data_IF_446422783894
#
_entry.id   IF_446422783894
#
_cell.length_a   1.000
_cell.length_b   1.000
_cell.length_c   1.000
_cell.angle_alpha   90.00
_cell.angle_beta   90.00
_cell.angle_gamma   90.00
#
_symmetry.space_group_name_H-M   'P 1'
#
loop_
_entity.id
_entity.type
_entity.pdbx_description
1 polymer ?
#
# COMPACT_ATOMS: atom_id res chain seq x y z
N UNK A 1 0.20 -4.74 -29.17
CA UNK A 1 0.91 -4.46 -27.79
C UNK A 1 0.81 -3.70 -26.87
N UNK A 2 0.87 -4.54 -26.03
CA UNK A 2 0.29 -3.64 -24.54
C UNK A 2 1.60 -2.81 -23.83
N UNK A 3 1.15 -1.82 -23.66
CA UNK A 3 1.83 -0.46 -22.94
C UNK A 3 2.71 -1.25 -22.19
N UNK A 4 4.15 -1.49 -21.82
CA UNK A 4 4.97 -1.40 -20.41
C UNK A 4 4.81 -0.36 -19.64
N UNK A 5 4.71 -1.26 -18.65
CA UNK A 5 4.48 0.37 -17.56
C UNK A 5 6.16 0.63 -17.44
N UNK A 6 6.75 1.71 -17.19
CA UNK A 6 7.95 2.09 -16.77
C UNK A 6 7.92 1.98 -15.78
N UNK A 7 7.13 2.59 -14.88
CA UNK A 7 7.43 2.32 -13.03
C UNK A 7 5.79 2.26 -12.68
N UNK A 8 5.45 1.53 -11.91
CA UNK A 8 4.34 0.90 -11.50
C UNK A 8 4.34 -0.09 -10.23
N UNK A 9 3.42 -0.80 -9.62
CA UNK A 9 3.22 -2.03 -8.26
C UNK A 9 1.62 -2.61 -8.85
N UNK A 10 2.28 -3.57 -8.61
CA UNK A 10 0.46 -4.63 -8.51
C UNK A 10 0.80 -5.10 -7.17
N UNK A 11 -0.57 -5.02 -6.51
CA UNK A 11 -0.70 -5.50 -4.74
C UNK A 11 -1.59 -5.98 -4.49
N UNK A 12 -1.26 -7.52 -4.07
CA UNK A 12 -2.55 -7.90 -3.42
C UNK A 12 -2.42 -8.79 -2.25
N UNK A 13 -1.78 -8.12 -1.28
CA UNK A 13 -0.98 -8.62 0.04
C UNK A 13 -2.15 -8.49 1.09
N UNK A 14 -2.04 -9.45 2.31
CA UNK A 14 -2.52 -9.53 3.25
C UNK A 14 -2.02 -9.61 4.80
N UNK A 15 -2.37 -8.96 5.74
CA UNK A 15 -1.26 -8.85 6.63
C UNK A 15 -2.30 -9.29 8.10
N UNK A 16 -2.21 -9.75 9.26
CA UNK A 16 -2.99 -10.65 10.08
C UNK A 16 -2.16 -9.70 11.21
N UNK A 17 -3.31 -9.71 12.63
CA UNK A 17 -3.19 -8.92 13.63
C UNK A 17 -2.15 -7.90 13.85
N UNK A 18 -1.93 -6.90 13.34
CA UNK A 18 -0.97 -5.35 12.65
C UNK A 18 -1.81 -4.44 13.88
N UNK A 19 -0.31 -3.88 14.61
CA UNK A 19 -1.22 -2.48 15.27
C UNK A 19 -0.90 -1.49 14.48
N UNK A 20 -1.79 -0.68 14.57
CA UNK A 20 -1.83 0.36 13.67
C UNK A 20 -2.32 1.62 14.66
N UNK A 21 -2.18 3.12 13.89
CA UNK A 21 -2.62 4.26 14.53
C UNK A 21 -3.93 4.88 13.67
N UNK A 22 -4.94 5.21 14.24
CA UNK A 22 -5.97 5.92 14.01
C UNK A 22 -5.68 7.14 14.64
N UNK A 23 -5.35 8.58 13.94
CA UNK A 23 -4.97 9.46 14.40
C UNK A 23 -6.15 10.41 15.62
N UNK A 24 -7.67 9.83 15.24
CA UNK A 24 -8.49 10.25 15.85
C UNK A 24 -8.87 9.48 17.53
N UNK A 25 -8.11 7.75 17.77
CA UNK A 25 -8.14 6.96 18.80
C UNK A 25 -6.95 7.32 19.47
N UNK A 26 -7.01 7.27 20.70
CA UNK A 26 -5.30 7.65 21.72
C UNK A 26 -4.90 6.13 21.83
N UNK A 27 -5.51 5.08 21.72
CA UNK A 27 -4.80 3.61 21.81
C UNK A 27 -4.60 3.22 20.29
N UNK A 28 -3.18 2.31 20.26
CA UNK A 28 -3.02 1.60 19.07
C UNK A 28 -4.30 0.20 19.27
N UNK A 29 -4.70 0.05 17.72
CA UNK A 29 -5.42 -0.76 17.30
C UNK A 29 -5.07 -1.77 16.84
N UNK A 30 -4.98 -3.23 17.25
CA UNK A 30 -4.94 -4.11 16.54
C UNK A 30 -6.13 -4.73 15.35
N UNK A 31 -5.23 -5.20 14.26
CA UNK A 31 -6.48 -5.43 13.18
C UNK A 31 -5.63 -6.45 12.06
N UNK A 32 -6.64 -6.97 10.80
CA UNK A 32 -5.70 -7.18 9.81
C UNK A 32 -5.90 -6.58 8.92
N UNK A 33 -4.82 -5.89 7.97
CA UNK A 33 -4.65 -5.20 6.86
C UNK A 33 -4.65 -6.04 5.30
N UNK A 34 -5.57 -5.72 4.38
CA UNK A 34 -5.06 -5.82 3.14
C UNK A 34 -5.07 -4.33 2.03
N UNK A 35 -4.20 -5.00 1.34
CA UNK A 35 -3.55 -4.27 0.58
C UNK A 35 -4.20 -4.17 -0.90
N UNK A 36 -4.63 -3.79 -1.91
CA UNK A 36 -4.38 -3.67 -3.00
C UNK A 36 -4.26 -2.57 -3.94
N UNK A 37 -3.62 -2.98 -5.10
CA UNK A 37 -2.53 -1.59 -6.23
C UNK A 37 -3.13 -2.36 -7.14
N UNK A 38 -3.31 -1.86 -8.61
CA UNK A 38 -2.33 -1.88 -9.62
C UNK A 38 -2.75 -0.40 -9.75
N UNK A 39 -1.07 -0.02 -10.18
CA UNK A 39 -0.85 1.14 -10.24
C UNK A 39 0.07 1.37 -11.21
N UNK A 40 -0.17 2.45 -12.35
CA UNK A 40 1.20 2.65 -13.26
C UNK A 40 1.16 4.00 -13.59
N UNK A 41 2.20 4.40 -13.50
CA UNK A 41 2.71 5.75 -14.18
C UNK A 41 2.48 6.22 -15.68
N UNK A 42 2.26 5.41 -16.63
CA UNK A 42 1.42 6.28 -17.80
C UNK A 42 0.05 5.70 -17.88
N UNK A 43 -0.71 5.19 -16.70
CA UNK A 43 -1.55 5.02 -16.45
C UNK A 43 -2.70 5.71 -15.26
N UNK A 44 -2.15 6.64 -14.49
CA UNK A 44 -2.57 7.50 -13.63
C UNK A 44 -4.18 7.13 -13.09
N UNK A 45 -4.94 7.87 -14.30
CA UNK A 45 -5.92 7.90 -14.46
C UNK A 45 -7.14 6.56 -14.13
N UNK A 46 -6.39 5.66 -14.86
CA UNK A 46 -7.08 4.13 -14.82
C UNK A 46 -6.40 3.28 -13.28
N UNK A 47 -5.52 4.20 -12.74
CA UNK A 47 -4.65 3.48 -11.50
C UNK A 47 -6.00 3.28 -10.44
N UNK A 48 -5.28 2.38 -9.82
CA UNK A 48 -6.13 1.96 -8.53
C UNK A 48 -5.38 1.44 -7.54
N UNK A 49 -5.82 1.77 -6.11
CA UNK A 49 -5.25 1.74 -4.67
C UNK A 49 -6.16 1.42 -3.72
N UNK A 50 -5.97 0.41 -2.95
CA UNK A 50 -7.14 0.59 -1.21
C UNK A 50 -6.49 -0.03 -0.21
N UNK A 51 -6.88 0.29 0.61
CA UNK A 51 -6.26 0.07 1.94
C UNK A 51 -7.53 -0.64 2.46
N UNK A 52 -7.78 -1.84 2.94
CA UNK A 52 -8.89 -1.87 4.10
C UNK A 52 -8.23 -2.41 5.89
N UNK A 53 -8.59 -1.57 6.71
CA UNK A 53 -8.59 -2.38 8.10
C UNK A 53 -9.59 -2.86 8.47
N UNK A 54 -9.25 -4.29 9.28
CA UNK A 54 -10.38 -4.71 9.99
C UNK A 54 -9.86 -5.35 11.52
N UNK A 55 -10.65 -4.56 12.50
CA UNK A 55 -10.23 -4.86 13.74
C UNK A 55 -10.60 -6.01 14.73
N UNK A 56 -9.35 -6.59 15.04
CA UNK A 56 -9.50 -7.70 15.88
C UNK A 56 -10.36 -7.76 17.64
N UNK A 57 -9.87 -6.14 17.84
CA UNK A 57 -9.84 -5.83 19.51
C UNK A 57 -11.10 -5.78 19.84
N UNK A 58 -12.11 -5.00 18.61
CA UNK A 58 -13.42 -4.59 18.90
C UNK A 58 -14.37 -4.65 17.35
N UNK A 59 -14.29 -5.56 17.09
CA UNK A 59 -14.45 -5.97 15.48
C UNK A 59 -15.77 -4.65 15.20
N UNK A 60 -15.92 -4.44 13.85
CA UNK A 60 -16.50 -3.10 13.15
C UNK A 60 -16.43 -1.66 13.86
N UNK A 61 -15.79 -1.65 15.18
CA UNK A 61 -15.57 -0.24 15.65
C UNK A 61 -14.53 0.39 14.79
N UNK A 62 -13.87 -0.04 14.27
CA UNK A 62 -12.32 0.72 13.94
C UNK A 62 -12.03 0.60 12.65
N UNK A 63 -13.46 -0.47 11.80
CA UNK A 63 -12.77 -0.98 10.24
C UNK A 63 -13.08 0.06 9.50
N UNK A 64 -12.07 0.01 8.18
CA UNK A 64 -12.44 1.19 7.28
C UNK A 64 -11.86 0.94 6.39
N UNK A 65 -12.48 1.33 5.19
CA UNK A 65 -12.12 1.11 3.91
C UNK A 65 -11.40 2.12 3.25
N UNK A 66 -10.17 2.19 2.98
CA UNK A 66 -9.49 3.80 2.09
C UNK A 66 -9.42 3.35 0.62
N UNK A 67 -9.98 3.85 -0.34
CA UNK A 67 -9.79 3.97 -2.07
C UNK A 67 -9.32 5.25 -2.14
N UNK A 68 -8.07 5.29 -3.19
CA UNK A 68 -7.53 6.21 -4.09
C UNK A 68 -8.58 6.68 -4.61
N UNK A 69 -8.43 7.96 -4.98
CA UNK A 69 -9.49 8.35 -6.35
C UNK A 69 -8.54 9.34 -7.60
N UNK A 70 -7.04 9.68 -6.36
CA UNK A 70 -6.26 10.38 -7.76
C UNK A 70 -4.94 10.21 -7.30
N UNK A 71 -4.01 8.99 -8.03
CA UNK A 71 -2.80 9.20 -7.84
C UNK A 71 -1.90 10.37 -8.31
N UNK A 72 -1.16 11.27 -7.99
CA UNK A 72 -0.71 12.25 -8.66
C UNK A 72 0.81 11.49 -8.90
N UNK A 73 1.62 10.89 -8.07
CA UNK A 73 3.00 10.55 -8.66
C UNK A 73 3.32 9.42 -8.01
N UNK A 74 4.13 8.72 -8.64
CA UNK A 74 4.47 7.14 -8.52
C UNK A 74 5.87 7.49 -8.83
N UNK A 75 7.05 6.71 -7.67
CA UNK A 75 8.27 6.89 -8.33
C UNK A 75 9.04 5.31 -7.43
N UNK A 76 9.89 4.84 -8.67
CA UNK A 76 10.11 3.50 -8.40
C UNK A 76 11.64 3.55 -8.55
N UNK A 77 12.33 2.98 -7.59
CA UNK A 77 13.85 2.91 -7.08
C UNK A 77 14.25 1.37 -6.91
N UNK A 78 15.21 0.91 -7.79
CA UNK A 78 15.95 0.09 -7.77
C UNK A 78 16.56 0.22 -6.77
N UNK A 79 16.75 -0.52 -5.44
CA UNK A 79 17.88 -1.34 -4.77
C UNK A 79 18.27 -2.16 -4.08
N UNK A 80 20.03 -2.86 -5.11
CA UNK A 80 20.05 -4.15 -5.43
C UNK A 80 19.44 -4.73 -6.53
N UNK A 81 18.96 -6.01 -5.48
CA UNK A 81 17.53 -6.89 -6.17
C UNK A 81 16.23 -6.16 -5.82
N UNK A 82 16.29 -5.42 -4.88
CA UNK A 82 14.71 -4.80 -4.62
C UNK A 82 13.95 -3.82 -5.13
N UNK A 83 12.82 -3.76 -5.48
CA UNK A 83 12.10 -2.72 -6.11
C UNK A 83 11.19 -1.79 -5.00
N UNK A 84 11.84 -0.19 -4.59
CA UNK A 84 10.44 0.50 -4.10
C UNK A 84 9.77 1.22 -4.79
N UNK A 85 8.71 0.88 -4.23
CA UNK A 85 7.44 2.12 -5.50
C UNK A 85 6.84 2.66 -4.43
N UNK A 86 6.92 3.76 -4.63
CA UNK A 86 6.49 4.95 -3.48
C UNK A 86 5.02 5.88 -4.64
N UNK A 87 4.34 5.63 -4.30
CA UNK A 87 2.55 6.04 -5.03
C UNK A 87 2.05 7.02 -3.69
N UNK A 88 1.99 8.27 -4.33
CA UNK A 88 1.76 9.72 -3.45
C UNK A 88 0.17 9.77 -4.33
N UNK A 89 -0.64 10.52 -3.59
CA UNK A 89 -2.07 10.77 -4.10
C UNK A 89 -3.31 11.51 -3.02
N UNK A 90 -4.54 11.14 -3.35
CA UNK A 90 -5.39 11.47 -2.60
C UNK A 90 -6.13 10.12 -2.55
N UNK A 91 -7.00 10.03 -1.45
CA UNK A 91 -8.38 8.68 -1.63
C UNK A 91 -9.32 9.17 -0.61
N UNK A 92 -10.07 8.53 -0.36
CA UNK A 92 -11.39 8.59 0.40
C UNK A 92 -11.36 7.86 1.66
N UNK A 93 -11.76 7.63 2.78
CA UNK A 93 -12.05 6.81 3.85
C UNK A 93 -13.89 7.13 3.97
N UNK A 94 -14.91 6.20 3.92
CA UNK A 94 -15.96 6.71 3.54
C UNK A 94 -16.35 8.07 2.77
N UNK A 95 -16.62 9.52 2.92
CA UNK A 95 -17.14 10.00 2.43
C UNK A 95 -15.59 11.47 2.50
N UNK A 96 -14.80 11.19 3.52
CA UNK A 96 -14.13 12.09 3.98
C UNK A 96 -12.88 12.10 2.74
N UNK A 97 -11.96 12.87 1.90
CA UNK A 97 -10.83 12.98 1.60
C UNK A 97 -9.85 12.84 2.03
N UNK A 98 -8.81 12.58 1.67
CA UNK A 98 -7.30 12.46 2.77
C UNK A 98 -5.91 12.17 1.95
N UNK A 99 -5.04 12.98 1.91
CA UNK A 99 -3.66 12.89 1.48
C UNK A 99 -3.19 11.60 2.15
N UNK A 100 -2.42 10.35 0.81
CA UNK A 100 -1.87 8.99 1.23
C UNK A 100 -0.39 9.13 0.73
N UNK A 101 0.42 8.68 1.21
CA UNK A 101 1.60 8.22 1.12
C UNK A 101 1.53 6.43 1.01
N UNK A 102 1.98 5.48 0.30
CA UNK A 102 2.43 4.65 0.29
C UNK A 102 3.92 4.22 -0.33
N UNK A 103 4.32 2.85 0.46
CA UNK A 103 5.45 2.56 0.00
C UNK A 103 5.62 1.07 0.10
N UNK A 104 5.85 0.35 -1.25
CA UNK A 104 6.44 -0.98 -1.14
C UNK A 104 7.36 -1.31 -1.84
N UNK A 105 7.29 -2.63 -1.19
CA UNK A 105 9.12 -3.27 -1.71
C UNK A 105 8.92 -4.79 -2.30
N UNK A 106 9.06 -4.88 -3.36
CA UNK A 106 9.20 -5.94 -4.32
C UNK A 106 10.68 -6.56 -4.13
N UNK A 107 10.26 -7.60 -3.12
CA UNK A 107 11.77 -8.34 -2.66
C UNK A 107 12.22 -8.80 -3.90
N UNK A 108 13.82 -9.01 -4.10
CA UNK A 108 14.57 -10.19 -4.97
C UNK A 108 13.69 -11.51 -4.96
N UNK A 109 13.27 -12.13 -5.49
CA UNK A 109 13.53 -13.82 -6.19
C UNK A 109 13.98 -15.00 -4.81
N UNK A 110 15.04 -14.16 -4.15
CA UNK A 110 15.45 -15.17 -2.92
C UNK A 110 14.92 -15.12 -1.88
N UNK A 111 14.08 -13.86 -1.68
CA UNK A 111 13.87 -13.19 -0.03
C UNK A 111 12.28 -13.87 0.08
N UNK A 112 12.10 -14.42 1.82
CA UNK A 112 11.20 -14.62 2.27
C UNK A 112 9.54 -14.33 1.90
N UNK A 113 9.55 -12.89 1.73
CA UNK A 113 8.42 -11.90 2.18
C UNK A 113 8.85 -10.62 1.10
N UNK A 114 7.51 -10.28 0.54
CA UNK A 114 7.52 -9.09 0.20
C UNK A 114 7.42 -7.91 1.34
N UNK A 115 7.36 -6.60 1.30
CA UNK A 115 7.92 -5.54 2.18
C UNK A 115 6.62 -4.63 2.17
N UNK A 116 5.32 -4.17 2.68
CA UNK A 116 5.07 -2.98 3.00
C UNK A 116 5.69 -2.09 3.80
N UNK A 117 6.58 -1.37 3.15
CA UNK A 117 7.34 -0.47 4.13
C UNK A 117 6.75 0.89 5.06
N UNK A 118 5.81 1.34 4.15
CA UNK A 118 4.92 2.33 5.01
C UNK A 118 3.46 2.37 4.49
N UNK A 119 2.36 2.89 4.81
CA UNK A 119 1.38 3.30 4.19
C UNK A 119 0.52 4.50 5.41
N UNK A 120 0.58 5.72 5.22
CA UNK A 120 0.51 6.63 5.39
C UNK A 120 -1.18 7.15 5.33
N UNK A 121 -2.65 7.57 6.04
CA UNK A 121 -3.19 8.19 5.27
C UNK A 121 -3.14 9.43 6.48
N UNK A 122 -2.63 10.63 5.75
CA UNK A 122 -2.71 11.64 7.03
C UNK A 122 -3.45 12.43 7.33
N UNK A 123 -3.90 12.72 8.10
CA UNK A 123 -4.70 12.90 9.35
C UNK A 123 -5.70 11.79 10.10
N UNK A 124 -5.44 10.50 9.32
CA UNK A 124 -6.34 9.32 9.70
C UNK A 124 -6.17 8.09 10.50
N UNK A 125 -4.87 7.73 9.17
CA UNK A 125 -4.23 6.37 9.39
C UNK A 125 -2.82 6.05 9.47
N UNK A 126 -2.05 5.65 10.18
CA UNK A 126 -0.38 5.21 9.87
C UNK A 126 -0.54 4.17 10.39
N UNK A 127 0.45 3.06 9.73
CA UNK A 127 1.01 2.12 9.77
C UNK A 127 2.66 1.82 10.61
N UNK A 128 2.84 1.69 12.00
CA UNK A 128 3.38 2.00 12.98
C UNK A 128 5.09 1.27 12.56
N UNK A 129 4.95 -0.04 11.88
CA UNK A 129 5.77 -0.41 11.68
C UNK A 129 5.90 -1.75 10.00
N UNK A 130 7.17 -1.38 9.76
CA UNK A 130 7.17 -2.08 8.26
C UNK A 130 6.32 -3.25 8.11
N UNK A 131 5.65 -3.81 7.67
CA UNK A 131 4.61 -5.48 7.36
C UNK A 131 5.00 -6.04 6.26
N UNK A 132 6.02 -7.28 6.65
CA UNK A 132 5.86 -8.34 5.68
C UNK A 132 4.55 -9.48 5.38
N UNK A 133 4.85 -9.30 4.10
CA UNK A 133 3.45 -10.12 3.20
C UNK A 133 4.04 -11.03 2.56
N UNK A 134 3.02 -12.14 2.16
CA UNK A 134 4.02 -13.16 1.09
C UNK A 134 4.63 -12.94 -0.04
N UNK A 135 5.72 -13.59 -0.35
CA UNK A 135 6.32 -13.09 -1.59
C UNK A 135 5.50 -13.50 -2.78
N UNK A 136 5.99 -12.49 -3.69
CA UNK A 136 5.07 -12.12 -5.16
C UNK A 136 3.60 -11.54 -5.05
N UNK A 137 3.44 -10.93 -3.81
CA UNK A 137 2.07 -10.54 -3.32
C UNK A 137 2.23 -8.73 -4.10
N UNK A 138 3.50 -8.35 -3.98
CA UNK A 138 3.89 -6.94 -4.29
C UNK A 138 4.98 -7.41 -5.67
N UNK A 139 4.44 -6.67 -6.48
CA UNK A 139 5.22 -6.71 -7.92
C UNK A 139 5.23 -5.83 -8.53
N UNK A 140 6.78 -5.04 -8.37
CA UNK A 140 7.02 -3.89 -9.17
C UNK A 140 7.44 -4.10 -10.68
N UNK A 141 6.55 -2.97 -11.04
CA UNK A 141 6.49 -2.97 -12.91
C UNK A 141 7.35 -2.18 -13.18
N UNK A 142 7.96 -2.35 -14.47
CA UNK A 142 9.49 -1.29 -15.18
C UNK A 142 10.62 -1.31 -13.85
N UNK A 143 10.73 -1.94 -12.82
CA UNK A 143 11.73 -1.82 -12.19
C UNK A 143 12.44 -3.03 -12.05
N UNK A 144 12.31 -4.33 -12.43
CA UNK A 144 12.92 -5.37 -12.58
C UNK A 144 14.17 -5.76 -13.50
N UNK A 145 15.17 -6.60 -13.62
CA UNK A 145 16.13 -6.85 -14.55
C UNK A 145 15.74 -6.69 -15.76
N UNK A 146 15.70 -6.09 -16.98
CA UNK A 146 15.81 -6.94 -18.18
C UNK A 146 16.91 -8.24 -18.63
#
# INVERSE_FOLDING_TARGET
MGTMCPCGVQVNAFARRKKVRLNWCKSRIRGNLTYKADVCVTKLASSSLSLRFEDDDTPNRYNFLFTANKINNITCRRNGENCVVTVKGTGKVGTTQYPFVAVFIDQGASAEDDIVQSFVIKGFFEQLEAVSVAQGSIVALGCQKV
#
